data_IF_631725739831
#
_entry.id   IF_631725739831
#
_cell.length_a   1.000
_cell.length_b   1.000
_cell.length_c   1.000
_cell.angle_alpha   90.00
_cell.angle_beta   90.00
_cell.angle_gamma   90.00
#
_symmetry.space_group_name_H-M   'P 1'
#
loop_
_entity.id
_entity.type
_entity.pdbx_description
1 polymer ?
#
# COMPACT_ATOMS: atom_id res chain seq x y z
N UNK A 1 -67.00 29.39 -22.30
CA UNK A 1 -65.42 29.51 -22.60
C UNK A 1 -64.51 28.47 -21.69
N UNK A 2 -63.85 27.49 -22.28
CA UNK A 2 -63.29 26.85 -21.84
C UNK A 2 -61.54 27.13 -22.69
N UNK A 3 -61.03 27.46 -21.74
CA UNK A 3 -59.49 28.14 -21.42
C UNK A 3 -58.92 26.82 -22.10
N UNK A 4 -58.73 26.72 -23.21
CA UNK A 4 -57.33 25.87 -24.23
C UNK A 4 -56.16 26.14 -23.84
N UNK A 5 -55.27 25.50 -23.02
CA UNK A 5 -53.80 25.54 -22.71
C UNK A 5 -53.13 25.16 -23.66
N UNK A 6 -52.49 25.65 -24.79
CA UNK A 6 -51.51 25.46 -25.40
C UNK A 6 -50.23 25.14 -24.85
N UNK A 7 -49.54 23.91 -24.76
CA UNK A 7 -48.41 23.48 -24.40
C UNK A 7 -47.54 23.61 -25.67
N UNK A 8 -46.63 23.94 -25.91
CA UNK A 8 -45.29 24.23 -26.40
C UNK A 8 -45.05 23.06 -26.64
N UNK A 9 -45.23 22.60 -28.20
CA UNK A 9 -44.66 20.75 -28.60
C UNK A 9 -43.62 20.44 -28.06
N UNK A 10 -42.38 21.37 -27.82
CA UNK A 10 -40.90 21.07 -27.33
C UNK A 10 -40.43 21.93 -26.63
N UNK A 11 -39.15 21.60 -25.56
CA UNK A 11 -38.60 22.83 -25.17
C UNK A 11 -37.68 23.47 -26.05
N UNK A 12 -37.83 24.63 -25.80
CA UNK A 12 -36.87 25.49 -27.03
C UNK A 12 -35.49 25.36 -27.16
N UNK A 13 -34.75 25.60 -27.57
CA UNK A 13 -33.12 24.92 -28.10
C UNK A 13 -32.51 26.09 -27.18
N UNK A 14 -32.98 27.42 -26.64
CA UNK A 14 -32.49 28.27 -26.06
C UNK A 14 -32.17 27.73 -24.61
N UNK A 15 -33.29 27.15 -24.32
CA UNK A 15 -33.46 26.43 -22.93
C UNK A 15 -33.14 25.63 -22.43
N UNK A 16 -32.41 24.44 -23.48
CA UNK A 16 -31.50 23.52 -23.65
C UNK A 16 -30.01 24.00 -24.00
N UNK A 17 -30.19 24.89 -24.69
CA UNK A 17 -28.49 25.88 -24.48
C UNK A 17 -28.21 25.95 -23.15
N UNK A 18 -29.15 26.85 -22.27
CA UNK A 18 -28.86 27.23 -20.85
C UNK A 18 -28.67 26.15 -19.99
N UNK A 19 -29.56 25.21 -19.88
CA UNK A 19 -29.46 23.88 -18.97
C UNK A 19 -28.15 23.31 -19.26
N UNK A 20 -27.64 23.29 -20.26
CA UNK A 20 -26.21 22.58 -20.93
C UNK A 20 -25.13 23.84 -20.37
N UNK A 21 -24.83 25.12 -20.41
CA UNK A 21 -24.49 25.91 -19.50
C UNK A 21 -24.23 25.73 -18.02
N UNK A 22 -25.87 25.74 -17.91
CA UNK A 22 -25.09 25.24 -16.04
C UNK A 22 -24.67 24.35 -16.32
N UNK A 23 -24.94 22.49 -16.49
CA UNK A 23 -24.17 21.78 -16.42
C UNK A 23 -22.98 21.93 -16.83
N UNK A 24 -22.60 22.26 -17.53
CA UNK A 24 -20.46 22.85 -17.85
C UNK A 24 -20.20 23.54 -16.85
N UNK A 25 -21.09 24.36 -16.30
CA UNK A 25 -20.49 25.53 -15.26
C UNK A 25 -20.05 24.51 -13.81
N UNK A 26 -21.48 23.68 -13.57
CA UNK A 26 -21.30 22.83 -12.81
C UNK A 26 -20.21 21.56 -12.68
N UNK A 27 -20.35 20.92 -13.79
CA UNK A 27 -18.80 20.14 -14.06
C UNK A 27 -17.71 21.21 -13.94
N UNK A 28 -17.28 22.19 -14.07
CA UNK A 28 -16.23 22.71 -14.41
C UNK A 28 -15.75 23.38 -12.66
N UNK A 29 -17.03 23.52 -11.90
CA UNK A 29 -16.85 24.00 -10.31
C UNK A 29 -16.11 22.55 -9.71
N UNK A 30 -16.87 21.89 -9.94
CA UNK A 30 -16.44 20.41 -9.07
C UNK A 30 -15.05 20.22 -9.64
N UNK A 31 -14.70 20.37 -10.75
CA UNK A 31 -13.46 19.54 -11.44
C UNK A 31 -12.43 20.57 -10.93
N UNK A 32 -12.58 22.15 -10.54
CA UNK A 32 -11.61 22.90 -10.94
C UNK A 32 -11.55 23.08 -8.90
N UNK A 33 -12.66 23.08 -8.09
CA UNK A 33 -12.30 22.90 -6.85
C UNK A 33 -12.17 21.90 -5.81
N UNK A 34 -11.15 20.93 -5.77
CA UNK A 34 -11.57 19.54 -5.16
C UNK A 34 -11.01 20.16 -3.86
N UNK A 35 -11.36 18.95 -2.66
CA UNK A 35 -11.12 19.45 -1.32
C UNK A 35 -9.71 18.39 -0.91
N UNK A 36 -8.90 18.68 -0.31
CA UNK A 36 -7.98 18.31 0.38
C UNK A 36 -8.76 16.73 1.77
N UNK A 37 -9.06 15.69 1.61
CA UNK A 37 -9.76 14.80 2.16
C UNK A 37 -8.46 14.08 2.83
N UNK A 38 -8.43 14.37 4.84
CA UNK A 38 -7.74 12.97 5.38
C UNK A 38 -8.12 11.64 5.18
N UNK A 39 -7.67 10.73 4.70
CA UNK A 39 -7.97 9.43 4.75
C UNK A 39 -8.28 9.06 6.11
N UNK A 40 -8.68 7.49 6.29
CA UNK A 40 -8.78 6.76 7.30
C UNK A 40 -7.30 6.33 7.79
N UNK A 41 -7.33 6.36 9.50
CA UNK A 41 -6.06 5.80 9.98
C UNK A 41 -5.10 7.03 9.97
N UNK A 42 -5.54 8.32 9.47
CA UNK A 42 -4.23 9.36 9.30
C UNK A 42 -3.59 9.54 10.67
N UNK A 43 -4.20 9.47 12.29
CA UNK A 43 -2.89 9.46 12.73
C UNK A 43 -2.36 8.44 13.09
N UNK A 44 -2.18 6.91 12.70
CA UNK A 44 -1.76 5.94 13.45
C UNK A 44 -0.69 5.95 12.09
N UNK A 45 -1.08 6.21 10.61
CA UNK A 45 -0.28 6.44 9.49
C UNK A 45 0.74 6.71 9.82
N UNK A 46 0.34 8.68 10.35
CA UNK A 46 1.85 9.10 10.48
C UNK A 46 2.89 8.78 12.15
N UNK A 47 1.88 8.16 12.79
CA UNK A 47 2.87 7.60 13.66
C UNK A 47 3.58 6.20 13.21
N UNK A 48 3.06 5.07 12.31
CA UNK A 48 4.28 4.54 11.50
C UNK A 48 5.14 5.16 10.89
N UNK A 49 4.55 5.96 9.87
CA UNK A 49 6.12 6.71 9.54
C UNK A 49 6.65 7.50 10.30
N UNK A 50 6.34 8.06 11.36
CA UNK A 50 7.52 9.01 12.08
C UNK A 50 8.52 7.37 12.67
N UNK A 51 7.56 6.81 12.86
CA UNK A 51 8.52 5.33 13.95
C UNK A 51 9.40 4.84 13.00
N UNK A 52 9.22 4.67 11.78
CA UNK A 52 9.85 3.88 10.73
C UNK A 52 10.95 4.94 10.41
N UNK A 53 10.60 6.12 10.47
CA UNK A 53 11.90 7.27 10.31
C UNK A 53 12.64 6.90 11.23
N UNK A 54 12.56 6.83 12.75
CA UNK A 54 13.17 7.03 13.95
C UNK A 54 13.50 5.43 13.72
N UNK A 55 13.53 4.21 13.44
CA UNK A 55 14.32 3.10 12.99
C UNK A 55 14.84 3.19 12.20
N UNK A 56 14.94 3.49 11.24
CA UNK A 56 16.19 4.35 10.24
C UNK A 56 17.35 4.66 10.24
N UNK A 57 17.04 5.64 10.86
CA UNK A 57 18.14 6.69 12.11
C UNK A 57 18.40 5.77 12.84
N UNK A 58 17.76 4.60 13.66
CA UNK A 58 18.77 3.68 14.70
C UNK A 58 19.75 3.00 13.85
N UNK A 59 19.26 2.04 12.35
CA UNK A 59 19.97 1.44 11.88
C UNK A 59 21.16 1.70 11.21
N UNK A 60 21.19 3.52 10.55
CA UNK A 60 22.08 3.79 10.12
C UNK A 60 23.42 3.69 11.47
N UNK A 61 22.55 4.50 12.61
CA UNK A 61 23.51 4.55 13.94
C UNK A 61 24.81 3.51 13.93
N UNK A 62 23.81 2.35 14.11
CA UNK A 62 24.23 0.98 14.52
C UNK A 62 25.40 0.52 13.52
N UNK A 63 25.13 0.87 12.61
CA UNK A 63 25.49 0.46 11.41
C UNK A 63 27.03 0.64 11.21
N UNK A 64 26.92 2.34 11.74
CA UNK A 64 28.26 3.17 11.92
C UNK A 64 29.08 2.43 12.90
N UNK A 65 28.22 2.27 14.05
CA UNK A 65 29.33 2.54 15.43
C UNK A 65 29.90 0.53 14.94
N UNK A 66 29.43 -0.08 14.11
CA UNK A 66 29.73 -1.35 14.16
C UNK A 66 31.18 -1.18 13.00
N UNK A 67 31.08 -0.35 12.66
CA UNK A 67 32.14 0.21 11.59
C UNK A 67 31.69 -0.85 10.08
N UNK A 68 30.69 -0.72 10.19
CA UNK A 68 30.42 -1.15 8.62
C UNK A 68 30.31 -0.26 7.96
N UNK A 69 31.29 -0.06 6.26
CA UNK A 69 30.85 1.37 5.75
C UNK A 69 29.57 1.24 4.80
N UNK A 70 29.10 2.59 4.94
CA UNK A 70 27.82 2.52 3.75
C UNK A 70 28.59 3.09 2.25
N UNK A 71 28.41 2.63 1.07
CA UNK A 71 28.44 2.87 0.19
C UNK A 71 27.48 4.52 -0.47
N UNK A 72 28.27 5.88 -0.64
CA UNK A 72 28.01 6.67 -1.17
C UNK A 72 27.02 6.65 -2.56
N UNK A 73 27.60 5.72 -3.45
CA UNK A 73 26.98 5.49 -4.82
C UNK A 73 25.83 4.64 -4.65
N UNK A 74 25.68 3.28 -4.15
CA UNK A 74 24.83 2.46 -3.57
C UNK A 74 23.78 2.92 -2.74
N UNK A 75 24.37 3.82 -1.67
CA UNK A 75 23.18 4.46 -1.06
C UNK A 75 23.14 6.37 -0.92
N UNK A 76 23.24 6.83 -1.93
CA UNK A 76 23.54 8.22 -2.15
C UNK A 76 23.03 9.22 -0.72
N UNK A 77 21.63 8.98 -0.16
CA UNK A 77 21.09 9.18 1.26
C UNK A 77 21.19 8.52 2.71
N UNK A 78 22.58 8.11 2.40
CA UNK A 78 23.61 7.10 3.43
C UNK A 78 22.62 6.75 4.26
N UNK A 79 21.61 5.90 4.22
CA UNK A 79 20.18 5.44 5.02
C UNK A 79 20.86 4.27 5.50
N UNK A 80 22.13 3.08 5.23
CA UNK A 80 22.64 2.24 6.13
C UNK A 80 21.79 0.65 5.39
N UNK A 81 20.49 1.02 5.14
CA UNK A 81 19.73 -0.16 4.77
C UNK A 81 19.43 -0.48 3.44
N UNK A 82 21.00 0.17 2.50
CA UNK A 82 21.32 -0.74 1.28
C UNK A 82 23.01 -1.32 1.35
N UNK A 83 22.36 -2.52 1.32
CA UNK A 83 23.72 -3.75 1.14
C UNK A 83 24.48 -3.70 -0.29
N UNK A 84 25.14 -4.82 -0.26
CA UNK A 84 26.23 -4.80 -1.60
C UNK A 84 25.44 -5.40 -2.45
N UNK A 85 26.39 -5.29 -3.77
CA UNK A 85 25.83 -6.08 -5.39
C UNK A 85 25.74 -7.84 -4.80
N UNK A 86 27.02 -7.78 -4.67
CA UNK A 86 27.46 -9.80 -3.56
C UNK A 86 27.97 -10.19 -2.98
N UNK A 87 27.54 -10.96 -1.72
CA UNK A 87 28.30 -11.21 -0.68
C UNK A 87 28.04 -12.69 -0.56
N UNK A 88 28.40 -13.92 0.70
CA UNK A 88 28.09 -14.69 0.30
C UNK A 88 27.23 -15.14 0.90
N UNK A 89 26.52 -14.00 1.57
CA UNK A 89 24.81 -14.59 2.67
C UNK A 89 24.11 -14.04 1.02
N UNK A 90 24.43 -13.37 -0.18
CA UNK A 90 23.54 -13.21 -1.19
C UNK A 90 22.64 -14.11 -1.68
N UNK A 91 20.80 -14.43 -1.56
CA UNK A 91 20.59 -15.23 -2.23
C UNK A 91 20.00 -15.43 -3.82
N UNK A 92 20.25 -14.15 -3.98
CA UNK A 92 19.22 -14.36 -4.87
C UNK A 92 19.67 -12.42 -5.90
N UNK A 93 19.61 -12.37 -7.08
CA UNK A 93 19.41 -11.28 -8.16
C UNK A 93 18.26 -9.82 -7.02
N UNK A 94 19.21 -8.60 -7.57
CA UNK A 94 18.03 -7.80 -6.76
C UNK A 94 18.32 -6.59 -7.92
N UNK A 95 17.26 -5.57 -7.50
CA UNK A 95 17.28 -4.44 -8.27
C UNK A 95 17.52 -2.89 -7.33
N UNK A 96 18.67 -2.52 -7.45
CA UNK A 96 19.26 -1.32 -6.54
C UNK A 96 18.22 -0.23 -6.46
N UNK A 97 17.48 0.01 -7.53
CA UNK A 97 16.64 0.26 -7.91
C UNK A 97 14.77 0.29 -6.78
N UNK A 98 15.11 -0.82 -7.07
CA UNK A 98 13.70 -0.99 -5.93
C UNK A 98 14.32 -0.95 -4.17
N UNK A 99 15.57 -1.17 -4.03
CA UNK A 99 15.80 -0.72 -2.82
C UNK A 99 15.74 0.11 -2.04
N UNK A 100 16.74 1.01 -3.64
CA UNK A 100 16.54 2.87 -2.91
C UNK A 100 14.95 3.11 -2.61
N UNK A 101 13.96 2.73 -3.57
CA UNK A 101 12.58 3.36 -3.68
C UNK A 101 12.18 2.59 -2.32
N UNK A 102 12.49 1.45 -1.80
CA UNK A 102 11.91 0.57 -0.68
C UNK A 102 11.69 1.61 0.82
N UNK A 103 13.55 2.48 0.89
CA UNK A 103 13.65 3.42 1.49
C UNK A 103 13.08 4.29 1.95
N UNK A 104 12.06 4.10 2.11
CA UNK A 104 10.62 5.31 2.18
C UNK A 104 9.76 5.47 3.58
N UNK A 105 9.95 5.91 4.19
CA UNK A 105 9.22 5.95 6.14
C UNK A 105 7.61 5.83 5.67
N UNK A 106 6.93 6.26 4.63
CA UNK A 106 6.05 6.42 4.17
C UNK A 106 4.97 4.97 3.76
N UNK A 107 6.02 4.02 3.38
CA UNK A 107 5.71 2.59 3.26
C UNK A 107 4.90 2.01 4.81
N UNK A 108 5.67 2.69 5.81
CA UNK A 108 4.50 2.41 6.77
C UNK A 108 3.45 2.06 6.66
N UNK A 109 2.87 3.90 6.46
CA UNK A 109 1.09 4.38 6.50
C UNK A 109 0.79 3.55 5.12
N UNK A 110 1.05 3.14 4.14
CA UNK A 110 0.29 1.98 3.63
C UNK A 110 0.25 0.72 4.21
N UNK A 111 0.92 -0.14 5.19
CA UNK A 111 0.83 -1.30 5.74
C UNK A 111 -0.14 -0.88 6.69
N UNK A 112 0.30 0.20 7.06
CA UNK A 112 -1.69 0.73 7.93
C UNK A 112 -2.85 0.62 7.21
N UNK A 113 -2.95 1.14 6.32
CA UNK A 113 -3.48 1.08 4.98
C UNK A 113 -4.37 -0.28 4.77
N UNK A 114 -3.41 -0.80 4.61
CA UNK A 114 -3.83 -2.27 4.57
C UNK A 114 -4.41 -3.12 5.50
N UNK A 115 -3.96 -2.94 6.36
CA UNK A 115 -4.22 -3.58 7.67
C UNK A 115 -5.50 -3.44 8.09
N UNK A 116 -6.10 -2.18 8.07
CA UNK A 116 -7.00 -1.24 8.87
C UNK A 116 -8.30 -2.36 7.71
N UNK A 117 -7.53 -2.31 6.70
CA UNK A 117 -8.80 -2.63 5.54
C UNK A 117 -9.11 -4.20 5.44
N UNK A 118 -8.09 -4.42 5.74
CA UNK A 118 -8.57 -6.47 5.78
C UNK A 118 -9.20 -6.56 7.48
N UNK A 119 -9.41 -5.57 8.25
CA UNK A 119 -10.84 -5.32 9.43
C UNK A 119 -9.36 -5.97 10.88
N UNK A 120 -8.32 -5.49 10.96
CA UNK A 120 -7.44 -5.73 12.10
C UNK A 120 -8.01 -5.03 12.82
N UNK A 121 -8.14 -5.06 14.40
CA UNK A 121 -8.65 -3.87 15.38
C UNK A 121 -7.56 -4.22 16.59
N UNK A 122 -7.19 -3.36 17.41
CA UNK A 122 -6.27 -3.39 18.24
C UNK A 122 -5.93 -4.48 19.34
N UNK A 123 -4.90 -4.94 19.57
CA UNK A 123 -4.67 -6.51 20.17
C UNK A 123 -4.62 -7.78 19.46
N UNK A 124 -5.15 -7.55 18.14
CA UNK A 124 -5.42 -8.84 17.58
C UNK A 124 -3.95 -9.45 17.22
N UNK A 125 -4.07 -10.75 16.61
CA UNK A 125 -3.15 -11.48 15.94
C UNK A 125 -2.93 -11.49 14.74
N UNK A 126 -1.46 -10.81 14.22
CA UNK A 126 -1.28 -11.07 12.81
C UNK A 126 0.58 -11.91 12.81
N UNK A 127 0.38 -12.34 11.64
CA UNK A 127 1.24 -13.20 11.03
C UNK A 127 2.44 -12.09 10.42
N UNK A 128 3.59 -12.79 10.58
CA UNK A 128 4.18 -11.86 9.49
C UNK A 128 5.77 -12.40 9.05
N UNK A 129 5.40 -12.68 7.84
CA UNK A 129 6.71 -13.29 6.99
C UNK A 129 7.90 -12.21 6.53
N UNK A 130 9.12 -11.71 7.27
CA UNK A 130 10.10 -10.80 7.24
C UNK A 130 11.47 -11.21 6.37
N UNK A 131 11.76 -10.71 5.60
CA UNK A 131 13.15 -11.10 4.89
C UNK A 131 14.53 -10.06 4.24
N UNK A 132 15.70 -9.87 5.11
CA UNK A 132 16.71 -9.60 4.73
C UNK A 132 16.81 -8.94 3.43
N UNK A 133 16.08 -9.14 2.24
CA UNK A 133 16.18 -8.86 1.07
C UNK A 133 15.66 -7.48 1.57
N UNK A 134 14.77 -6.97 1.57
CA UNK A 134 14.20 -5.29 2.12
C UNK A 134 13.69 -5.00 3.44
N UNK A 135 15.04 -4.07 4.05
CA UNK A 135 15.07 -4.65 5.58
C UNK A 135 14.17 -3.03 5.63
N UNK A 136 14.46 -1.87 4.56
CA UNK A 136 13.05 -1.26 5.09
C UNK A 136 11.85 -1.33 4.82
N UNK A 137 11.11 -2.04 4.38
CA UNK A 137 10.02 -2.76 4.36
C UNK A 137 9.99 -3.11 5.31
N UNK A 138 10.62 -4.18 6.23
CA UNK A 138 10.17 -4.83 7.57
C UNK A 138 10.39 -3.80 8.42
N UNK A 139 10.90 -3.15 8.64
CA UNK A 139 11.09 -1.72 9.43
C UNK A 139 9.40 -1.55 8.97
N UNK A 140 8.98 -1.14 7.73
CA UNK A 140 7.72 -0.30 7.71
C UNK A 140 6.63 -1.40 8.05
N UNK A 141 6.70 -2.30 8.06
CA UNK A 141 5.54 -3.44 8.56
C UNK A 141 5.52 -3.33 10.41
N UNK A 142 6.59 -3.38 10.91
CA UNK A 142 6.84 -3.46 12.38
C UNK A 142 6.24 -2.47 12.80
N UNK A 143 6.83 -0.95 12.19
CA UNK A 143 6.06 0.55 12.29
C UNK A 143 4.69 0.56 12.04
N UNK A 144 4.11 -0.10 11.51
CA UNK A 144 2.60 0.12 11.44
C UNK A 144 1.80 -1.15 12.76
N UNK A 145 2.61 -2.37 12.30
CA UNK A 145 1.78 -3.25 13.23
C UNK A 145 2.07 -2.98 15.08
N UNK A 146 3.30 -1.75 15.22
CA UNK A 146 3.11 -1.25 16.65
C UNK A 146 1.90 -0.08 16.79
N UNK A 147 2.15 0.93 15.48
CA UNK A 147 1.19 2.04 15.43
C UNK A 147 -0.51 1.40 15.96
N UNK A 148 -1.22 0.18 14.96
CA UNK A 148 -1.88 -0.50 14.93
C UNK A 148 -1.65 -0.92 16.58
N UNK A 149 -1.43 -0.98 17.17
CA UNK A 149 -1.34 -1.86 18.47
C UNK A 149 -1.51 -3.16 18.63
N UNK A 150 -1.36 -3.98 17.27
CA UNK A 150 -1.41 -5.61 17.07
C UNK A 150 -0.27 -6.41 17.59
N UNK A 151 -0.37 -7.35 17.92
CA UNK A 151 0.15 -8.56 18.29
C UNK A 151 0.37 -9.42 17.47
N UNK A 152 2.25 -8.96 16.99
CA UNK A 152 2.79 -9.51 16.18
C UNK A 152 3.59 -11.18 16.05
N UNK A 153 3.37 -12.00 15.54
CA UNK A 153 3.83 -13.34 15.28
C UNK A 153 4.95 -12.87 14.16
N UNK A 154 6.39 -12.95 14.06
CA UNK A 154 7.29 -12.37 13.24
C UNK A 154 8.00 -13.63 13.02
N UNK A 155 8.51 -14.19 11.82
CA UNK A 155 9.24 -15.02 11.78
C UNK A 155 9.84 -14.26 10.52
N UNK A 156 12.04 -14.74 10.63
CA UNK A 156 12.44 -14.18 9.35
C UNK A 156 13.22 -15.06 8.37
N UNK A 157 13.69 -14.42 7.33
CA UNK A 157 14.55 -15.12 6.31
C UNK A 157 15.95 -14.61 6.79
N UNK A 158 16.77 -15.03 7.09
CA UNK A 158 17.89 -13.57 7.34
C UNK A 158 19.27 -13.80 6.30
N UNK A 159 19.06 -15.16 5.17
CA UNK A 159 19.83 -13.77 3.20
C UNK A 159 18.85 -12.97 3.32
N UNK A 160 19.66 -12.14 2.15
CA UNK A 160 18.70 -11.28 1.21
C UNK A 160 19.82 -11.67 -0.04
N UNK A 161 18.56 -10.82 -0.87
CA UNK A 161 19.29 -10.49 -2.27
C UNK A 161 20.43 -9.44 -2.23
N UNK A 162 20.52 -9.19 -3.95
CA UNK A 162 22.06 -8.65 -3.49
C UNK A 162 21.18 -6.79 -3.38
N UNK A 163 21.92 -6.04 -2.87
CA UNK A 163 21.50 -5.00 -2.29
C UNK A 163 20.74 -4.82 -1.04
N UNK A 164 19.86 -6.05 -0.60
CA UNK A 164 19.35 -5.93 0.70
C UNK A 164 20.55 -5.91 1.80
N UNK A 165 19.98 -6.39 3.40
CA UNK A 165 20.70 -6.58 4.34
C UNK A 165 21.85 -7.77 3.88
N UNK A 166 22.56 -7.86 3.01
CA UNK A 166 23.32 -9.02 2.96
C UNK A 166 25.01 -8.69 3.17
N UNK A 167 25.37 -7.73 4.15
CA UNK A 167 26.76 -7.64 4.69
C UNK A 167 26.72 -8.81 5.88
N UNK A 168 27.27 -9.37 6.20
CA UNK A 168 27.68 -10.90 7.12
C UNK A 168 27.67 -10.07 8.60
N UNK A 169 28.44 -9.18 8.79
CA UNK A 169 28.82 -8.48 9.83
C UNK A 169 27.27 -7.62 10.25
N UNK A 170 26.32 -7.11 9.86
CA UNK A 170 24.89 -6.32 9.95
C UNK A 170 24.56 -7.16 8.54
N UNK A 171 23.55 -8.30 8.95
CA UNK A 171 21.87 -8.72 8.29
C UNK A 171 20.59 -8.34 9.06
N UNK A 172 19.71 -8.65 8.31
CA UNK A 172 18.53 -8.59 9.05
C UNK A 172 18.09 -8.64 10.39
N UNK A 173 18.85 -9.68 10.45
CA UNK A 173 18.72 -10.18 11.98
C UNK A 173 19.16 -9.14 13.15
N UNK A 174 20.48 -8.79 12.93
CA UNK A 174 21.41 -7.41 13.42
C UNK A 174 20.74 -6.32 13.58
N UNK A 175 19.95 -5.75 12.50
CA UNK A 175 18.96 -5.05 12.62
C UNK A 175 18.27 -4.74 13.61
N UNK A 176 17.23 -5.95 13.30
CA UNK A 176 16.04 -6.28 14.04
C UNK A 176 16.64 -6.31 15.45
N UNK A 177 17.76 -7.25 15.77
CA UNK A 177 18.39 -7.23 17.59
C UNK A 177 18.30 -5.62 18.05
N UNK A 178 18.92 -4.98 17.41
CA UNK A 178 19.66 -3.34 17.55
C UNK A 178 18.50 -2.64 17.92
N UNK A 179 17.09 -2.57 16.74
CA UNK A 179 16.06 -1.47 17.21
C UNK A 179 14.75 -2.43 18.74
N UNK A 180 15.17 -3.75 18.28
CA UNK A 180 14.43 -4.14 19.91
C UNK A 180 15.40 -4.03 20.73
N UNK A 181 16.50 -4.35 21.11
CA UNK A 181 17.47 -3.66 22.43
C UNK A 181 17.58 -2.21 22.96
N UNK A 182 17.23 -1.33 21.29
CA UNK A 182 16.65 -0.03 21.83
C UNK A 182 15.55 0.59 21.85
N UNK A 183 14.56 -0.75 21.93
CA UNK A 183 13.09 -0.07 22.57
C UNK A 183 12.25 0.05 21.70
N UNK A 184 12.86 0.24 20.07
CA UNK A 184 11.75 1.19 19.40
C UNK A 184 10.91 0.24 18.61
N UNK A 185 11.12 -0.92 18.46
CA UNK A 185 10.06 -1.96 18.50
C UNK A 185 10.14 -3.13 19.85
N UNK A 186 8.62 -3.51 19.95
CA UNK A 186 8.52 -4.12 21.22
C UNK A 186 8.43 -5.28 21.45
N UNK A 187 9.36 -5.84 20.02
CA UNK A 187 8.43 -7.14 19.47
C UNK A 187 9.77 -7.40 18.75
N UNK A 188 10.22 -9.02 18.44
CA UNK A 188 11.22 -9.34 17.16
C UNK A 188 10.76 -10.51 16.57
N UNK A 189 11.67 -11.33 15.82
CA UNK A 189 11.15 -12.59 15.58
C UNK A 189 11.44 -13.93 16.10
N UNK A 190 10.63 -14.80 16.13
CA UNK A 190 10.60 -15.61 17.01
C UNK A 190 11.42 -16.65 16.43
N UNK A 191 11.62 -17.18 15.66
CA UNK A 191 12.37 -17.79 14.73
C UNK A 191 12.93 -17.39 13.27
N UNK A 192 13.77 -17.60 12.54
CA UNK A 192 14.20 -17.62 11.71
C UNK A 192 15.10 -18.80 10.44
N UNK A 193 14.77 -18.48 9.66
CA UNK A 193 15.33 -19.40 8.48
C UNK A 193 16.81 -18.68 7.82
N UNK A 194 17.36 -19.96 7.03
CA UNK A 194 18.44 -19.14 5.73
C UNK A 194 17.38 -18.53 5.26
N UNK A 195 16.99 -18.58 4.48
CA UNK A 195 16.03 -18.26 3.46
C UNK A 195 16.77 -19.04 2.39
N UNK A 196 16.21 -17.65 0.89
CA UNK A 196 17.13 -18.19 -0.12
C UNK A 196 16.27 -18.86 -1.01
N UNK A 197 16.87 -19.62 -1.85
CA UNK A 197 16.02 -21.02 -2.56
C UNK A 197 15.82 -22.05 -1.97
N UNK A 198 14.49 -22.24 -1.89
CA UNK A 198 14.00 -23.84 -1.25
C UNK A 198 13.83 -23.31 0.49
N UNK A 199 14.37 -22.08 0.65
CA UNK A 199 14.11 -22.20 2.17
C UNK A 199 15.71 -22.39 3.14
N UNK A 200 16.34 -23.45 2.46
CA UNK A 200 17.42 -23.63 3.23
C UNK A 200 18.76 -22.71 2.59
N UNK A 201 18.77 -22.36 1.70
CA UNK A 201 20.15 -21.81 1.06
C UNK A 201 20.27 -22.70 -0.11
N UNK A 202 19.69 -22.59 -1.08
CA UNK A 202 20.25 -23.67 -1.91
C UNK A 202 20.86 -22.53 -3.33
N UNK A 203 21.99 -23.02 -3.64
CA UNK A 203 22.71 -22.49 -4.46
C UNK A 203 23.48 -21.54 -3.64
N UNK A 204 24.05 -21.58 -2.28
CA UNK A 204 24.80 -20.70 -1.86
C UNK A 204 25.84 -21.67 -1.28
N UNK A 205 27.21 -21.17 -0.95
CA UNK A 205 28.28 -21.45 -0.88
C UNK A 205 27.90 -22.39 0.83
N UNK A 206 28.97 -23.04 1.49
CA UNK A 206 28.56 -23.77 2.64
C UNK A 206 29.23 -22.79 3.40
N UNK A 207 30.33 -21.52 2.91
CA UNK A 207 30.64 -20.60 3.91
C UNK A 207 29.48 -19.57 4.07
N UNK A 208 28.48 -19.16 2.87
CA UNK A 208 27.41 -18.58 3.54
C UNK A 208 26.44 -19.03 3.99
N UNK A 209 26.51 -20.13 3.97
CA UNK A 209 24.93 -20.65 4.85
C UNK A 209 25.90 -21.02 6.13
N UNK A 210 26.54 -21.26 6.88
CA UNK A 210 27.67 -21.12 7.68
C UNK A 210 27.34 -19.82 8.98
N UNK A 211 27.74 -18.90 7.72
CA UNK A 211 27.65 -17.17 8.09
C UNK A 211 26.00 -16.84 8.24
N UNK A 212 25.22 -17.27 7.68
CA UNK A 212 24.02 -17.11 8.17
C UNK A 212 23.52 -17.86 9.68
N UNK A 213 23.49 -18.72 9.68
CA UNK A 213 23.67 -19.81 10.60
C UNK A 213 24.23 -19.22 12.20
N UNK A 214 25.43 -18.80 11.76
CA UNK A 214 26.00 -18.13 13.10
C UNK A 214 25.37 -17.12 13.12
N UNK A 215 24.60 -15.91 12.06
CA UNK A 215 23.83 -14.54 12.34
C UNK A 215 22.58 -15.63 13.40
N UNK A 216 22.14 -16.51 12.42
CA UNK A 216 21.05 -16.42 13.47
C UNK A 216 21.69 -16.98 15.11
N UNK A 217 22.09 -17.62 15.94
CA UNK A 217 22.93 -17.71 16.99
C UNK A 217 23.28 -16.97 17.56
N UNK A 218 23.72 -15.82 16.89
CA UNK A 218 24.63 -14.27 17.68
C UNK A 218 23.10 -13.68 18.03
N UNK A 219 22.26 -13.95 17.40
CA UNK A 219 21.08 -12.98 17.73
C UNK A 219 20.25 -13.68 18.35
N UNK A 220 20.17 -15.21 18.73
CA UNK A 220 19.97 -15.45 19.91
C UNK A 220 17.81 -16.13 19.57
N UNK A 221 17.40 -16.38 18.26
CA UNK A 221 16.35 -16.57 17.66
C UNK A 221 16.12 -18.05 17.07
N UNK A 222 15.04 -18.99 17.57
CA UNK A 222 15.29 -20.29 16.93
C UNK A 222 15.37 -20.83 15.29
N UNK A 223 16.41 -21.42 15.31
CA UNK A 223 16.46 -21.70 13.79
C UNK A 223 15.51 -22.48 13.38
N UNK A 224 14.77 -21.94 11.92
CA UNK A 224 14.33 -23.81 11.12
C UNK A 224 14.94 -23.97 10.47
N UNK A 225 15.21 -25.04 10.58
CA UNK A 225 16.24 -26.28 9.62
C UNK A 225 15.06 -27.18 8.91
N UNK A 226 15.00 -26.09 8.07
CA UNK A 226 14.06 -26.43 6.74
C UNK A 226 14.74 -27.80 6.08
N UNK A 227 14.35 -28.94 5.77
CA UNK A 227 14.75 -30.19 4.98
C UNK A 227 14.84 -30.05 3.23
N UNK A 228 13.73 -29.37 3.44
CA UNK A 228 13.14 -28.79 1.86
C UNK A 228 11.92 -27.85 2.01
N UNK A 229 11.72 -27.03 0.58
CA UNK A 229 10.30 -26.11 0.97
C UNK A 229 9.38 -26.37 1.74
N UNK A 230 8.67 -28.11 1.47
CA UNK A 230 7.32 -28.30 2.05
C UNK A 230 7.70 -28.54 3.59
N UNK A 231 8.32 -29.35 3.99
CA UNK A 231 8.89 -28.72 5.58
C UNK A 231 9.10 -27.33 6.15
N UNK A 232 9.58 -26.79 5.23
CA UNK A 232 9.96 -25.06 5.30
C UNK A 232 9.00 -24.31 6.32
N UNK A 233 7.73 -24.80 4.96
CA UNK A 233 6.27 -24.23 5.20
C UNK A 233 5.77 -24.59 6.20
N UNK A 234 5.39 -26.07 6.66
CA UNK A 234 4.95 -26.63 7.54
C UNK A 234 5.47 -26.11 8.83
N UNK A 235 6.83 -26.02 8.97
CA UNK A 235 7.31 -25.62 10.59
C UNK A 235 7.23 -24.15 10.50
N UNK A 236 6.82 -23.33 9.64
CA UNK A 236 6.04 -21.89 9.80
C UNK A 236 4.93 -22.12 10.27
N UNK A 237 3.73 -22.80 9.39
CA UNK A 237 1.96 -22.04 10.10
C UNK A 237 2.65 -23.03 11.33
N UNK A 238 3.29 -24.28 11.78
CA UNK A 238 3.07 -24.86 13.34
C UNK A 238 3.64 -23.72 14.56
N UNK A 239 4.62 -22.88 13.48
CA UNK A 239 5.09 -22.05 14.89
C UNK A 239 4.16 -20.88 15.08
N UNK A 240 3.34 -20.48 13.86
CA UNK A 240 2.09 -19.49 14.19
C UNK A 240 1.44 -19.82 14.76
N UNK A 241 0.79 -20.85 14.63
CA UNK A 241 -0.46 -21.64 15.17
C UNK A 241 -0.22 -21.91 16.52
N UNK A 242 1.17 -22.45 17.06
CA UNK A 242 1.26 -22.30 18.58
C UNK A 242 1.69 -20.97 18.77
N UNK A 243 2.16 -20.18 18.53
CA UNK A 243 2.26 -18.63 19.16
C UNK A 243 1.31 -18.08 19.37
N UNK A 244 0.22 -18.23 18.70
CA UNK A 244 -1.17 -17.67 18.70
C UNK A 244 -2.39 -17.98 19.65
N UNK A 245 -1.64 -19.33 19.93
CA UNK A 245 -1.94 -19.84 21.48
C UNK A 245 -4.11 -19.98 21.27
N UNK A 246 -4.49 -20.49 20.16
CA UNK A 246 -5.54 -20.70 20.12
C UNK A 246 -6.56 -19.27 19.56
N UNK A 247 -5.47 -18.43 19.55
CA UNK A 247 -5.84 -16.78 18.81
C UNK A 247 -6.33 -17.04 17.70
N UNK A 248 -6.97 -16.23 16.42
CA UNK A 248 -7.24 -16.09 15.75
C UNK A 248 -6.25 -15.60 14.67
N UNK A 249 -5.40 -15.63 13.70
CA UNK A 249 -4.37 -14.86 13.34
C UNK A 249 -5.61 -14.09 12.26
N UNK A 250 -5.70 -12.92 12.42
CA UNK A 250 -6.60 -11.77 11.53
C UNK A 250 -5.54 -11.45 10.07
N UNK A 251 -4.37 -11.29 9.88
CA UNK A 251 -3.71 -11.06 9.31
C UNK A 251 -2.56 -11.58 8.77
N UNK A 252 -2.10 -11.78 7.44
CA UNK A 252 -0.88 -12.49 7.01
C UNK A 252 0.01 -10.82 6.59
N UNK A 253 1.12 -10.54 6.84
CA UNK A 253 2.25 -9.81 6.37
C UNK A 253 3.16 -10.44 5.69
N UNK A 254 3.62 -10.36 4.30
CA UNK A 254 4.86 -11.09 3.63
C UNK A 254 5.11 -9.51 2.88
N UNK A 255 6.41 -9.59 3.91
CA UNK A 255 7.70 -8.78 2.98
C UNK A 255 8.88 -9.59 2.29
N UNK A 256 8.89 -9.09 0.76
CA UNK A 256 9.57 -9.38 0.34
C UNK A 256 9.44 -10.81 -0.78
N UNK A 257 10.11 -11.56 -1.43
CA UNK A 257 9.70 -12.92 -1.89
C UNK A 257 10.70 -13.82 -1.78
N UNK A 258 10.72 -14.15 -0.70
CA UNK A 258 11.15 -15.22 -0.13
C UNK A 258 10.60 -16.87 -0.21
N UNK A 259 10.86 -17.75 -1.10
CA UNK A 259 10.33 -19.29 -1.65
C UNK A 259 9.37 -19.96 -0.81
N UNK A 260 9.54 -19.73 0.49
CA UNK A 260 8.47 -19.91 1.73
C UNK A 260 7.70 -19.54 1.89
N UNK A 261 7.25 -18.27 1.65
CA UNK A 261 6.37 -16.95 2.12
C UNK A 261 5.50 -16.78 0.33
N UNK A 262 6.17 -16.82 -0.64
CA UNK A 262 5.59 -16.86 -1.66
C UNK A 262 5.35 -17.98 -2.62
N UNK A 263 5.74 -18.74 -2.68
CA UNK A 263 6.44 -20.03 -3.64
C UNK A 263 7.35 -19.61 -4.36
N UNK A 264 7.21 -20.14 -5.63
CA UNK A 264 8.32 -20.10 -6.82
C UNK A 264 7.66 -19.22 -7.48
N UNK A 265 8.52 -19.21 -8.38
CA UNK A 265 8.15 -18.22 -9.93
C UNK A 265 7.20 -17.86 -10.55
N UNK A 266 6.19 -19.20 -10.52
CA UNK A 266 4.70 -18.74 -10.68
C UNK A 266 3.94 -18.43 -9.65
N UNK A 267 4.40 -18.76 -8.60
CA UNK A 267 3.38 -18.04 -6.96
C UNK A 267 3.40 -17.08 -6.84
N UNK A 268 4.25 -16.01 -7.60
CA UNK A 268 5.20 -15.05 -7.32
C UNK A 268 4.17 -13.95 -8.12
N UNK A 269 3.55 -14.81 -9.55
CA UNK A 269 2.36 -13.88 -9.96
C UNK A 269 1.00 -14.21 -9.77
N UNK A 270 0.28 -14.47 -8.94
CA UNK A 270 -0.58 -15.12 -8.64
C UNK A 270 -1.42 -14.19 -7.96
N UNK A 271 -0.73 -13.45 -6.74
CA UNK A 271 -1.02 -12.76 -5.42
C UNK A 271 -0.66 -11.61 -6.11
N UNK A 272 -1.72 -10.58 -5.68
CA UNK A 272 -1.51 -9.08 -6.46
C UNK A 272 -0.27 -8.27 -5.56
N UNK A 273 0.31 -6.68 -6.01
CA UNK A 273 0.66 -6.29 -5.02
C UNK A 273 -0.61 -5.75 -3.78
N UNK A 274 -0.19 -5.50 -2.48
CA UNK A 274 -0.88 -4.98 -1.46
C UNK A 274 -1.77 -5.80 -0.80
N UNK A 275 -2.83 -5.41 -0.76
CA UNK A 275 -3.87 -6.74 -0.02
C UNK A 275 -4.59 -7.06 -1.25
N UNK A 276 -4.54 -8.58 -0.28
CA UNK A 276 -5.35 -9.64 -0.99
C UNK A 276 -6.27 -10.25 0.07
N UNK A 277 -7.71 -10.21 -0.30
CA UNK A 277 -8.61 -10.87 0.82
C UNK A 277 -8.91 -11.88 0.31
N UNK A 278 -9.38 -12.33 -0.71
CA UNK A 278 -9.56 -13.96 -1.07
C UNK A 278 -8.00 -14.71 -1.68
N UNK A 279 -8.09 -16.32 -1.61
CA UNK A 279 -6.78 -16.63 -2.29
C UNK A 279 -6.85 -16.57 -4.34
N UNK A 280 -5.98 -16.58 -4.49
CA UNK A 280 -5.74 -16.57 -6.15
C UNK A 280 -6.38 -17.36 -6.85
N UNK A 281 -7.50 -17.68 -7.45
CA UNK A 281 -8.25 -18.48 -8.09
C UNK A 281 -6.75 -19.20 -9.40
N UNK A 282 -7.17 -20.23 -9.55
CA UNK A 282 -6.40 -21.41 -10.85
C UNK A 282 -6.37 -22.57 -10.28
N UNK A 283 -6.13 -23.68 -10.64
CA UNK A 283 -5.39 -24.48 -10.54
C UNK A 283 -3.86 -24.57 -10.46
N UNK A 284 -3.49 -25.46 -9.79
CA UNK A 284 -2.10 -25.71 -9.68
C UNK A 284 -1.06 -24.61 -8.94
N UNK A 285 -1.47 -23.69 -7.85
CA UNK A 285 -0.91 -23.00 -6.93
C UNK A 285 -0.12 -23.64 -6.43
N UNK A 286 1.25 -23.30 -6.36
CA UNK A 286 2.74 -23.62 -5.71
C UNK A 286 2.57 -23.28 -4.19
N UNK A 287 2.17 -24.14 -3.20
CA UNK A 287 2.34 -24.02 -1.70
C UNK A 287 3.26 -23.27 -1.28
N UNK A 288 2.78 -22.52 -0.21
CA UNK A 288 3.54 -20.97 0.37
C UNK A 288 2.37 -20.73 1.92
N UNK A 289 3.25 -20.07 2.59
CA UNK A 289 2.43 -19.59 3.65
C UNK A 289 1.67 -18.79 2.91
N UNK A 290 1.76 -17.76 2.57
CA UNK A 290 0.27 -16.84 1.52
C UNK A 290 -0.75 -17.79 1.39
N UNK A 291 -0.65 -18.88 0.49
CA UNK A 291 -1.19 -19.59 0.23
C UNK A 291 -2.17 -20.15 1.40
N UNK A 292 -1.29 -20.67 2.11
CA UNK A 292 -1.95 -21.62 3.15
C UNK A 292 -2.72 -20.75 4.21
N UNK A 293 -2.63 -19.49 4.38
CA UNK A 293 -3.11 -18.53 4.95
C UNK A 293 -4.49 -17.72 4.16
N UNK A 294 -4.10 -17.81 2.89
CA UNK A 294 -5.56 -17.27 2.24
C UNK A 294 -6.09 -18.16 1.93
N UNK A 295 -6.44 -19.70 2.45
CA UNK A 295 -7.03 -20.93 1.89
C UNK A 295 -8.33 -20.77 3.79
N UNK A 296 -7.27 -20.87 4.26
CA UNK A 296 -7.84 -20.50 6.00
C UNK A 296 -8.87 -19.12 5.79
N UNK A 297 -8.72 -18.16 5.08
CA UNK A 297 -9.63 -17.09 4.99
C UNK A 297 -9.29 -16.08 5.48
N UNK A 298 -7.86 -16.40 5.91
CA UNK A 298 -6.95 -15.15 6.35
C UNK A 298 -6.67 -13.86 4.99
N UNK A 299 -6.86 -12.39 5.36
CA UNK A 299 -6.44 -11.79 4.26
C UNK A 299 -5.21 -11.53 4.42
N UNK A 300 -4.49 -11.23 3.25
CA UNK A 300 -2.79 -11.32 3.12
C UNK A 300 -2.22 -9.94 2.29
N UNK A 301 -1.48 -9.40 2.76
CA UNK A 301 -0.80 -7.78 2.62
C UNK A 301 0.34 -9.09 1.88
N UNK A 302 0.57 -8.42 0.60
CA UNK A 302 2.01 -8.93 -0.16
C UNK A 302 2.94 -7.21 -0.60
N UNK A 303 4.08 -7.09 0.26
CA UNK A 303 4.70 -5.84 -0.43
C UNK A 303 6.14 -6.58 -1.48
N UNK A 304 5.40 -6.50 -2.69
CA UNK A 304 6.30 -7.07 -3.72
C UNK A 304 5.55 -5.72 -4.99
N UNK A 305 6.63 -5.46 -6.01
CA UNK A 305 6.44 -4.81 -7.23
C UNK A 305 6.35 -2.60 -6.10
N UNK A 306 7.23 -2.72 -6.12
CA UNK A 306 7.57 -1.37 -5.03
C UNK A 306 7.34 -0.46 -6.32
N UNK A 307 8.10 -0.21 -7.45
CA UNK A 307 7.96 0.54 -8.23
C UNK A 307 5.75 0.98 -8.52
N UNK A 308 5.47 0.05 -8.96
CA UNK A 308 3.35 0.19 -9.04
C UNK A 308 2.87 0.57 -7.60
N UNK A 309 2.86 0.54 -6.65
CA UNK A 309 2.79 0.40 -5.17
C UNK A 309 3.78 2.25 -4.92
N UNK A 310 4.50 2.29 -5.70
CA UNK A 310 5.16 3.97 -5.33
C UNK A 310 4.09 5.12 -5.64
N UNK A 311 4.17 4.52 -7.42
CA UNK A 311 3.21 5.58 -8.30
C UNK A 311 1.53 5.70 -8.17
N UNK A 312 1.09 3.91 -7.86
CA UNK A 312 -0.50 4.31 -7.09
C UNK A 312 -0.63 5.08 -6.06
N UNK A 313 0.32 5.33 -5.32
CA UNK A 313 -0.10 6.29 -4.14
C UNK A 313 1.16 7.89 -3.70
N UNK A 314 1.37 7.76 -5.08
CA UNK A 314 1.90 9.22 -5.35
C UNK A 314 3.03 9.00 -4.37
N UNK A 315 4.23 8.48 -4.41
CA UNK A 315 5.69 8.12 -4.00
C UNK A 315 6.26 8.72 -4.65
N UNK A 316 7.64 9.12 -4.36
CA UNK A 316 8.58 9.77 -5.41
C UNK A 316 9.72 7.97 -5.63
N UNK A 317 9.76 7.85 -6.59
CA UNK A 317 10.06 6.77 -7.15
C UNK A 317 11.75 6.65 -7.16
N UNK A 318 12.31 7.74 -7.00
CA UNK A 318 13.64 7.77 -6.97
C UNK A 318 14.08 8.98 -6.12
N UNK A 319 13.95 8.63 -4.92
CA UNK A 319 13.90 10.11 -3.88
C UNK A 319 15.27 10.73 -3.87
N UNK A 320 15.30 12.01 -4.21
CA UNK A 320 16.66 12.49 -3.75
C UNK A 320 16.59 12.88 -2.61
N UNK A 321 17.10 12.44 -1.57
CA UNK A 321 17.16 12.74 -0.09
C UNK A 321 16.04 11.90 0.49
N UNK A 322 16.08 11.46 1.83
CA UNK A 322 14.67 10.84 2.64
C UNK A 322 13.45 11.45 2.56
N UNK A 323 12.33 10.67 1.94
CA UNK A 323 10.99 11.37 1.87
C UNK A 323 10.19 11.93 3.25
N UNK A 324 9.87 12.89 3.03
CA UNK A 324 9.42 13.27 4.26
C UNK A 324 7.91 12.41 4.78
N UNK A 325 8.02 12.49 6.04
CA UNK A 325 6.59 11.77 6.66
C UNK A 325 5.25 12.30 6.36
N UNK A 326 4.52 11.70 5.86
CA UNK A 326 2.92 12.21 5.90
C UNK A 326 2.50 12.72 4.06
N UNK A 327 3.86 12.58 3.22
CA UNK A 327 3.88 12.63 1.82
C UNK A 327 3.15 11.78 1.12
N UNK A 328 2.34 11.71 0.18
CA UNK A 328 1.42 10.41 -0.97
C UNK A 328 -0.08 10.56 -0.31
N UNK A 329 -0.87 10.29 -1.47
CA UNK A 329 -1.78 9.63 -1.43
C UNK A 329 -2.60 9.23 -0.51
N UNK A 330 -1.83 8.16 0.57
CA UNK A 330 -1.92 7.20 1.54
C UNK A 330 -2.92 8.46 2.85
N UNK A 331 -1.98 9.56 3.13
CA UNK A 331 -2.58 10.09 3.86
C UNK A 331 -3.95 11.31 3.46
N UNK A 332 -3.56 12.18 2.60
CA UNK A 332 -4.59 13.16 2.15
C UNK A 332 -5.01 12.71 0.38
N UNK A 333 -6.59 13.24 0.36
CA UNK A 333 -6.24 12.82 -1.45
C UNK A 333 -7.51 14.04 -1.01
N UNK A 334 -6.46 14.46 -3.06
CA UNK A 334 -8.01 15.18 -3.56
C UNK A 334 -8.81 14.55 -3.98
N UNK A 335 -10.49 15.22 -3.15
CA UNK A 335 -11.73 14.83 -3.26
C UNK A 335 -12.14 15.77 -4.46
N UNK A 336 -13.44 15.46 -5.30
CA UNK A 336 -14.76 16.33 -5.51
C UNK A 336 -15.17 16.67 -4.36
N UNK A 337 -15.11 18.00 -4.13
CA UNK A 337 -16.30 18.59 -3.62
C UNK A 337 -17.98 18.49 -3.24
N UNK A 338 -18.69 17.40 -2.53
CA UNK A 338 -19.43 16.81 -2.76
C UNK A 338 -21.03 17.85 -2.81
N UNK A 339 -20.16 18.85 -1.22
CA UNK A 339 -21.30 19.94 -1.72
C UNK A 339 -21.27 20.81 -3.04
N UNK A 340 -20.11 21.14 -3.30
CA UNK A 340 -20.12 21.75 -4.66
C UNK A 340 -21.04 20.82 -5.49
N UNK A 341 -20.62 19.46 -5.98
CA UNK A 341 -21.50 18.48 -6.96
C UNK A 341 -23.55 18.67 -6.41
N UNK A 342 -23.06 18.63 -5.38
CA UNK A 342 -24.77 18.29 -5.02
C UNK A 342 -25.33 19.53 -5.44
N UNK A 343 -24.75 20.85 -5.17
CA UNK A 343 -25.32 22.34 -5.32
C UNK A 343 -25.73 22.51 -6.81
N UNK A 344 -24.89 21.66 -7.81
CA UNK A 344 -24.74 21.91 -9.46
C UNK A 344 -25.56 20.98 -9.71
N UNK A 345 -25.76 19.59 -9.07
CA UNK A 345 -27.06 18.33 -9.08
C UNK A 345 -28.50 19.39 -9.27
N UNK A 346 -28.16 20.03 -8.20
CA UNK A 346 -29.80 20.74 -7.63
C UNK A 346 -29.96 21.85 -8.65
N UNK A 347 -28.73 22.95 -9.25
CA UNK A 347 -29.12 23.68 -9.83
C UNK A 347 -29.30 23.35 -11.18
N UNK A 348 -28.74 22.30 -11.77
CA UNK A 348 -29.17 21.33 -13.01
C UNK A 348 -31.38 20.76 -13.11
N UNK A 349 -31.12 20.65 -11.82
CA UNK A 349 -32.32 19.83 -11.81
C UNK A 349 -33.22 20.97 -11.75
N UNK A 350 -33.60 21.82 -11.11
CA UNK A 350 -34.08 22.93 -10.87
C UNK A 350 -34.15 23.65 -12.30
N UNK A 351 -33.43 23.90 -13.10
CA UNK A 351 -33.24 24.61 -14.37
C UNK A 351 -34.02 23.57 -15.33
N UNK A 352 -34.11 22.42 -15.23
CA UNK A 352 -34.67 21.23 -15.71
C UNK A 352 -36.28 21.36 -15.65
N UNK A 353 -36.82 21.71 -14.19
CA UNK A 353 -38.07 21.29 -13.91
C UNK A 353 -38.52 22.95 -14.22
N UNK A 354 -38.31 24.10 -13.94
CA UNK A 354 -38.22 25.28 -14.32
C UNK A 354 -38.36 25.67 -15.86
N UNK A 355 -37.50 24.73 -17.05
CA UNK A 355 -37.73 25.22 -18.27
C UNK A 355 -38.38 24.00 -18.68
N UNK A 356 -38.34 22.40 -18.45
CA UNK A 356 -39.42 21.51 -18.70
C UNK A 356 -41.03 21.54 -18.15
N UNK A 357 -40.87 21.70 -17.12
CA UNK A 357 -42.67 21.28 -16.00
C UNK A 357 -43.24 22.77 -16.27
N UNK A 358 -42.78 23.68 -16.13
CA UNK A 358 -43.22 24.82 -15.21
C UNK A 358 -43.60 26.25 -16.50
N UNK A 359 -42.86 25.83 -17.84
CA UNK A 359 -43.24 26.47 -18.63
C UNK A 359 -42.61 28.19 -18.59
N UNK A 360 -42.33 28.73 -17.26
CA UNK A 360 -41.59 29.71 -16.94
C UNK A 360 -40.07 30.16 -17.97
N UNK A 361 -39.86 29.01 -18.31
CA UNK A 361 -38.31 30.13 -19.35
C UNK A 361 -39.15 30.15 -20.44
N UNK A 362 -39.88 29.93 -21.12
CA UNK A 362 -40.26 30.15 -22.37
C UNK A 362 -41.54 32.02 -22.07
N UNK A 363 -41.92 31.77 -21.03
CA UNK A 363 -42.34 33.17 -20.75
C UNK A 363 -41.48 34.57 -20.07
N UNK A 364 -40.15 33.60 -19.90
CA UNK A 364 -38.77 35.07 -19.70
C UNK A 364 -38.70 35.15 -20.51
N UNK A 365 -37.67 34.06 -21.58
CA UNK A 365 -37.27 34.07 -22.72
C UNK A 365 -37.89 34.93 -23.95
N UNK A 366 -39.56 34.90 -23.97
CA UNK A 366 -40.45 35.79 -24.22
C UNK A 366 -40.35 36.77 -24.00
N UNK A 367 -40.46 37.14 -22.95
CA UNK A 367 -40.40 38.40 -22.71
C UNK A 367 -39.78 39.73 -23.26
N UNK A 368 -38.61 39.13 -22.61
CA UNK A 368 -37.24 39.45 -22.85
C UNK A 368 -36.85 40.21 -24.41
N UNK A 369 -37.01 39.61 -25.46
CA UNK A 369 -37.25 39.73 -26.44
C UNK A 369 -38.62 40.52 -27.63
N UNK A 370 -39.59 40.55 -27.05
CA UNK A 370 -40.55 41.00 -27.14
C UNK A 370 -40.32 42.75 -27.61
N UNK A 371 -39.18 43.37 -27.18
CA UNK A 371 -38.99 44.76 -27.31
C UNK A 371 -38.43 44.70 -29.23
N UNK A 372 -38.17 43.73 -30.13
CA UNK A 372 -37.33 43.90 -31.27
C UNK A 372 -38.27 43.46 -32.03
N UNK A 373 -39.22 42.42 -32.18
CA UNK A 373 -40.11 41.89 -32.99
C UNK A 373 -41.66 42.53 -33.69
N UNK A 374 -41.77 43.30 -33.96
CA UNK A 374 -43.05 43.65 -34.02
C UNK A 374 -42.93 43.43 -35.69
N UNK A 375 -43.54 42.00 -36.28
CA UNK A 375 -44.38 41.93 -37.42
C UNK A 375 -44.04 40.56 -38.05
N UNK A 376 -44.86 39.73 -37.48
CA UNK A 376 -45.40 38.45 -38.15
C UNK A 376 -47.12 38.56 -38.10
N UNK A 377 -47.65 38.65 -38.90
CA UNK A 377 -49.18 38.10 -38.95
C UNK A 377 -49.74 36.98 -38.96
N UNK A 378 -50.76 36.44 -38.26
CA UNK A 378 -51.10 35.27 -37.98
C UNK A 378 -51.69 34.24 -39.30
N UNK A 379 -51.04 33.05 -39.78
CA UNK A 379 -51.53 32.59 -40.29
C UNK A 379 -52.48 31.41 -39.93
N UNK A 380 -53.83 31.26 -40.62
CA UNK A 380 -54.75 30.13 -40.16
C UNK A 380 -54.32 29.23 -40.95
N UNK A 381 -54.32 27.53 -40.12
CA UNK A 381 -53.79 26.48 -40.62
C UNK A 381 -55.28 26.07 -41.46
N UNK A 382 -54.73 25.55 -42.34
CA UNK A 382 -55.66 24.61 -43.24
C UNK A 382 -55.22 23.02 -42.79
#
# INVERSE_FOLDING_TARGET
MKKVYWRPQGVPRRAMLLIAMVAVSALVAVEKFPVARRQRNYPEKLVAARLALEAFNAIKSEKIARGVGIDPEADPNQTGLIGRSVTPVTSNTGYISAKRLSVNPNFAALVVHWLARAGVEKGDVVAVGASGSFPALCVATFAAVQALELTPIVISSASASEWGANDPSFMWLDMEKALFEKRIFAFRSIAASRGGIEDYGFGMSQEGRNLIDEAIKRVGVEKIDAKNLADGIDQRMQMFDAKAGGKQIKAYVNVGGGTASVGTHVGKKQFKPGLNMEPPGGAGLADSVMLRFAERGVPVVHLTNLEELAKQNGFPVEPRGMPRVGEGKVFVREEYNRWIAGVGLFAVLIAMLAFIRLDVGARILQGVWRRKDRARQPQQMV
#
